data_IF_818103657996
#
_entry.id   IF_818103657996
#
_cell.length_a   1.000
_cell.length_b   1.000
_cell.length_c   1.000
_cell.angle_alpha   90.00
_cell.angle_beta   90.00
_cell.angle_gamma   90.00
#
_symmetry.space_group_name_H-M   'P 1'
#
loop_
_entity.id
_entity.type
_entity.pdbx_description
1 polymer ?
#
# COMPACT_ATOMS: atom_id res chain seq x y z
N UNK A 1 6.51 -24.69 -11.33
CA UNK A 1 7.56 -25.58 -11.57
C UNK A 1 8.40 -24.58 -9.93
N UNK A 2 8.82 -25.83 -8.64
CA UNK A 2 9.64 -24.82 -7.81
C UNK A 2 11.04 -24.47 -8.09
N UNK A 3 11.64 -23.78 -7.45
CA UNK A 3 12.98 -23.43 -7.79
C UNK A 3 14.02 -24.85 -6.52
N UNK A 4 14.75 -24.98 -7.07
CA UNK A 4 14.96 -26.10 -6.23
C UNK A 4 16.74 -25.21 -5.04
N UNK A 5 17.36 -24.64 -5.68
CA UNK A 5 18.25 -23.56 -4.83
C UNK A 5 18.27 -22.35 -4.68
N UNK A 6 18.32 -21.55 -3.89
CA UNK A 6 18.09 -20.22 -3.63
C UNK A 6 19.13 -19.07 -4.19
N UNK A 7 18.88 -18.12 -5.23
CA UNK A 7 20.19 -17.56 -5.76
C UNK A 7 21.19 -17.07 -4.63
N UNK A 8 22.11 -16.87 -4.80
CA UNK A 8 23.32 -16.21 -3.80
C UNK A 8 22.95 -14.84 -3.65
N UNK A 9 22.66 -13.92 -4.54
CA UNK A 9 22.34 -12.69 -5.09
C UNK A 9 21.37 -12.29 -4.23
N UNK A 10 19.96 -13.39 -4.44
CA UNK A 10 18.72 -12.79 -3.83
C UNK A 10 19.10 -13.28 -2.07
N UNK A 11 19.64 -13.93 -2.12
CA UNK A 11 20.11 -14.43 -0.08
C UNK A 11 20.33 -13.13 0.35
N UNK A 12 21.80 -12.93 -0.22
CA UNK A 12 22.12 -11.66 -0.39
C UNK A 12 21.69 -10.19 0.07
N UNK A 13 21.00 -10.24 -1.09
CA UNK A 13 19.68 -8.98 -0.75
C UNK A 13 18.48 -8.94 0.36
N UNK A 14 18.09 -9.82 0.09
CA UNK A 14 17.24 -10.10 1.34
C UNK A 14 17.65 -10.16 2.53
N UNK A 15 19.06 -11.25 3.10
CA UNK A 15 19.24 -10.97 4.42
C UNK A 15 19.69 -9.58 5.00
N UNK A 16 20.55 -8.89 3.89
CA UNK A 16 21.05 -7.19 3.71
C UNK A 16 20.04 -6.54 4.35
N UNK A 17 18.67 -6.50 3.27
CA UNK A 17 17.22 -5.35 3.49
C UNK A 17 16.72 -5.59 5.09
N UNK A 18 16.73 -6.96 5.57
CA UNK A 18 16.04 -6.96 6.52
C UNK A 18 17.01 -6.76 8.05
N UNK A 19 18.38 -7.03 7.42
CA UNK A 19 18.96 -6.69 8.86
C UNK A 19 19.20 -4.83 8.66
N UNK A 20 19.27 -4.49 7.93
CA UNK A 20 18.84 -3.27 7.86
C UNK A 20 17.83 -2.37 8.09
N UNK A 21 16.55 -3.28 8.09
CA UNK A 21 15.50 -2.20 8.75
C UNK A 21 14.95 -3.01 9.94
N UNK A 22 15.29 -4.34 10.15
CA UNK A 22 14.44 -4.66 11.60
C UNK A 22 16.16 -4.86 12.80
N UNK A 23 17.22 -4.27 11.92
CA UNK A 23 18.67 -4.61 13.09
C UNK A 23 18.57 -5.96 13.41
N UNK A 24 18.25 -7.30 12.61
CA UNK A 24 17.97 -8.53 12.98
C UNK A 24 18.97 -9.17 11.62
N UNK A 25 20.10 -9.72 12.12
CA UNK A 25 20.67 -11.08 11.25
C UNK A 25 19.86 -12.29 11.41
N UNK A 26 19.41 -12.78 10.21
CA UNK A 26 18.21 -13.87 9.99
C UNK A 26 19.04 -14.85 10.64
N UNK A 27 20.40 -15.09 9.92
CA UNK A 27 21.44 -16.52 10.20
C UNK A 27 21.48 -16.73 11.55
N UNK A 28 21.77 -15.62 12.42
CA UNK A 28 21.34 -16.18 14.22
C UNK A 28 20.69 -16.95 14.58
N UNK A 29 21.22 -17.68 15.69
CA UNK A 29 20.40 -19.11 16.03
C UNK A 29 19.48 -18.55 17.23
N UNK A 30 19.65 -17.56 17.40
CA UNK A 30 18.70 -16.68 18.66
C UNK A 30 17.13 -17.09 18.69
N UNK A 31 16.63 -16.89 19.73
CA UNK A 31 14.82 -17.43 19.68
C UNK A 31 14.45 -16.49 20.11
N UNK A 32 14.73 -14.96 20.26
CA UNK A 32 14.03 -13.96 20.58
C UNK A 32 13.22 -13.61 19.60
N UNK A 33 12.29 -12.78 20.06
CA UNK A 33 10.38 -13.14 18.84
C UNK A 33 11.20 -11.94 17.41
N UNK A 34 11.72 -11.16 17.56
CA UNK A 34 12.34 -10.18 16.61
C UNK A 34 12.79 -11.17 15.78
N UNK A 35 13.99 -12.23 16.16
CA UNK A 35 14.75 -12.93 15.20
C UNK A 35 13.89 -14.21 14.60
N UNK A 36 12.20 -14.26 15.27
CA UNK A 36 11.24 -15.26 14.38
C UNK A 36 10.83 -14.87 13.62
N UNK A 37 10.64 -13.26 13.29
CA UNK A 37 9.56 -12.56 13.45
C UNK A 37 10.37 -12.27 11.77
N UNK A 38 11.55 -11.97 11.81
CA UNK A 38 12.45 -11.49 10.67
C UNK A 38 12.41 -12.56 10.18
N UNK A 39 12.87 -14.34 10.44
CA UNK A 39 12.56 -15.11 9.52
C UNK A 39 11.83 -15.70 9.29
N UNK A 40 10.59 -15.14 9.41
CA UNK A 40 9.15 -15.90 9.15
C UNK A 40 8.67 -14.86 7.60
N UNK A 41 9.36 -13.45 7.66
CA UNK A 41 9.75 -12.72 6.96
C UNK A 41 10.28 -12.98 5.52
N UNK A 42 11.66 -13.50 5.78
CA UNK A 42 12.30 -14.33 4.77
C UNK A 42 12.17 -15.33 4.13
N UNK A 43 10.78 -16.44 5.24
CA UNK A 43 10.65 -17.40 4.47
C UNK A 43 9.46 -17.21 3.57
N UNK A 44 8.56 -16.20 4.13
CA UNK A 44 7.52 -15.68 3.10
C UNK A 44 7.80 -15.09 1.98
N UNK A 45 8.55 -14.30 1.93
CA UNK A 45 9.21 -13.44 0.82
C UNK A 45 10.18 -14.68 0.03
N UNK A 46 10.78 -15.72 0.17
CA UNK A 46 11.46 -16.87 -0.83
C UNK A 46 10.50 -17.35 -1.13
N UNK A 47 9.25 -18.30 -0.50
CA UNK A 47 8.22 -18.32 -1.08
C UNK A 47 7.40 -17.98 -2.02
N UNK A 48 7.08 -16.64 -1.57
CA UNK A 48 6.43 -15.80 -2.96
C UNK A 48 7.26 -15.43 -4.20
N UNK A 49 8.97 -15.94 -4.24
CA UNK A 49 9.65 -16.03 -5.19
C UNK A 49 9.66 -17.16 -5.74
N UNK A 50 8.87 -18.58 -5.60
CA UNK A 50 8.26 -19.56 -5.76
C UNK A 50 9.98 -20.67 -5.36
N UNK A 51 10.40 -20.27 -4.33
CA UNK A 51 11.36 -21.44 -3.61
C UNK A 51 10.98 -22.57 -3.17
N UNK A 52 11.50 -23.46 -3.08
CA UNK A 52 10.74 -24.87 -2.45
C UNK A 52 11.60 -24.38 -0.86
N UNK A 53 10.52 -25.14 0.06
CA UNK A 53 10.77 -25.18 1.30
C UNK A 53 12.00 -25.86 1.77
N UNK A 54 12.37 -26.58 0.88
CA UNK A 54 14.08 -27.38 1.10
C UNK A 54 15.12 -26.51 1.04
N UNK A 55 14.51 -25.56 -0.60
CA UNK A 55 15.90 -24.72 -0.89
C UNK A 55 15.81 -23.25 -0.13
N UNK A 56 15.11 -22.87 0.34
CA UNK A 56 14.73 -22.11 1.43
C UNK A 56 15.51 -22.69 3.21
N UNK A 57 15.52 -23.85 3.04
CA UNK A 57 15.54 -24.63 4.26
C UNK A 57 17.60 -24.48 4.61
N UNK A 58 17.57 -24.75 3.22
CA UNK A 58 19.32 -24.71 2.63
C UNK A 58 19.74 -23.96 3.07
N UNK A 59 19.61 -22.81 2.57
CA UNK A 59 20.01 -21.30 2.44
C UNK A 59 20.10 -20.51 4.08
N UNK A 60 19.40 -21.46 4.62
CA UNK A 60 20.07 -21.08 6.46
C UNK A 60 20.67 -21.77 6.89
N UNK A 61 20.78 -23.37 6.37
CA UNK A 61 21.19 -23.96 7.49
C UNK A 61 20.08 -25.09 8.31
N UNK A 62 19.15 -25.05 7.96
CA UNK A 62 17.79 -25.20 9.11
C UNK A 62 16.94 -26.61 8.18
N UNK A 63 16.21 -26.98 8.53
CA UNK A 63 15.22 -28.28 8.36
C UNK A 63 14.03 -27.76 7.80
N UNK A 64 13.74 -28.43 6.74
CA UNK A 64 12.21 -28.12 5.69
C UNK A 64 11.22 -27.73 6.99
N UNK A 65 11.03 -28.61 7.85
CA UNK A 65 10.00 -28.72 8.57
C UNK A 65 9.90 -27.64 9.14
N UNK A 66 11.20 -26.64 9.84
CA UNK A 66 11.47 -25.58 10.84
C UNK A 66 10.64 -24.34 9.53
N UNK A 67 10.88 -24.55 8.13
CA UNK A 67 10.45 -23.46 7.27
C UNK A 67 8.84 -23.58 7.32
N UNK A 68 8.42 -24.66 7.23
CA UNK A 68 7.09 -24.84 7.55
C UNK A 68 6.44 -24.79 8.38
N UNK A 69 6.90 -24.99 9.90
CA UNK A 69 6.38 -24.66 10.92
C UNK A 69 6.56 -22.76 10.61
N UNK A 70 7.23 -22.46 10.40
CA UNK A 70 7.70 -21.01 10.32
C UNK A 70 6.44 -20.05 9.16
N UNK A 71 6.37 -20.67 8.68
CA UNK A 71 5.29 -19.99 7.47
C UNK A 71 3.96 -20.56 8.32
N UNK A 72 3.56 -21.70 8.65
CA UNK A 72 2.20 -21.86 9.00
C UNK A 72 2.09 -20.93 10.71
N UNK A 73 3.13 -20.66 11.26
CA UNK A 73 2.89 -19.56 12.66
C UNK A 73 2.84 -17.86 11.73
N UNK A 74 3.67 -17.60 10.75
CA UNK A 74 3.40 -16.81 10.17
C UNK A 74 2.13 -15.91 9.71
N UNK A 75 1.42 -17.23 9.33
CA UNK A 75 -0.26 -17.06 8.72
C UNK A 75 -0.96 -16.93 10.24
N UNK A 76 -0.77 -17.81 11.25
CA UNK A 76 -1.46 -17.59 12.31
C UNK A 76 -1.24 -16.31 12.89
N UNK A 77 -0.09 -15.59 13.15
CA UNK A 77 0.22 -14.00 13.64
C UNK A 77 -0.23 -12.62 12.72
N UNK A 78 -0.12 -12.62 11.35
CA UNK A 78 -0.60 -12.21 10.36
C UNK A 78 -0.98 -11.29 10.83
N UNK A 79 -2.86 -11.89 11.24
CA UNK A 79 -3.70 -10.85 11.44
C UNK A 79 -3.36 -10.23 12.76
N UNK A 80 -3.17 -11.25 13.69
CA UNK A 80 -2.87 -10.28 15.02
C UNK A 80 -1.86 -9.10 15.11
N UNK A 81 -0.76 -9.65 14.82
CA UNK A 81 0.69 -8.86 15.22
C UNK A 81 0.20 -7.71 13.98
N UNK A 82 0.30 -6.32 14.70
CA UNK A 82 -0.01 -5.18 13.64
C UNK A 82 1.68 -4.97 12.84
N UNK A 83 2.65 -5.11 13.87
CA UNK A 83 4.07 -4.90 13.70
C UNK A 83 4.38 -5.92 12.51
N UNK A 84 4.29 -7.38 12.78
CA UNK A 84 5.10 -8.28 11.73
C UNK A 84 4.30 -7.52 10.49
N UNK A 85 3.04 -7.61 10.30
CA UNK A 85 2.22 -7.36 9.22
C UNK A 85 2.67 -5.84 8.64
N UNK A 86 2.95 -5.12 9.52
CA UNK A 86 3.71 -3.48 8.41
C UNK A 86 5.32 -3.69 8.55
N UNK A 87 5.89 -4.51 8.83
CA UNK A 87 7.89 -5.05 8.80
C UNK A 87 7.21 -5.86 7.64
N UNK A 88 6.84 -6.70 7.40
CA UNK A 88 6.54 -7.80 5.91
C UNK A 88 5.94 -7.40 5.02
N UNK A 89 5.04 -5.74 5.31
CA UNK A 89 4.63 -5.22 3.42
C UNK A 89 5.68 -4.12 3.57
N UNK A 90 6.32 -3.49 4.37
CA UNK A 90 7.57 -2.71 3.55
C UNK A 90 8.84 -3.47 3.54
N UNK A 91 9.00 -4.59 3.88
CA UNK A 91 10.08 -5.45 3.59
C UNK A 91 9.85 -5.98 1.89
N UNK A 92 8.88 -6.54 2.00
CA UNK A 92 8.04 -7.05 0.77
C UNK A 92 7.88 -5.53 -0.43
N UNK A 93 7.90 -4.80 -0.20
CA UNK A 93 7.78 -3.44 -1.21
C UNK A 93 9.68 -3.08 -1.94
N UNK A 94 10.05 -3.23 -0.84
CA UNK A 94 11.47 -2.64 -1.09
C UNK A 94 12.01 -3.73 -1.51
N UNK A 95 11.94 -5.12 -1.38
CA UNK A 95 12.68 -6.36 -1.78
C UNK A 95 11.79 -6.62 -3.46
N UNK A 96 11.43 -6.34 -3.65
CA UNK A 96 10.22 -6.37 -5.22
C UNK A 96 10.75 -4.86 -5.93
N UNK A 97 10.61 -4.11 -5.33
CA UNK A 97 11.12 -3.06 -6.01
C UNK A 97 12.91 -2.76 -6.52
N UNK A 98 13.27 -3.41 -5.86
CA UNK A 98 14.71 -3.58 -6.22
C UNK A 98 14.85 -4.57 -7.24
N UNK A 99 14.01 -5.75 -7.14
CA UNK A 99 14.02 -6.08 -8.30
C UNK A 99 13.27 -6.11 -9.65
N UNK A 100 12.76 -4.81 -9.88
CA UNK A 100 12.03 -4.29 -10.99
C UNK A 100 12.74 -3.49 -11.49
N UNK A 101 14.05 -3.01 -11.55
CA UNK A 101 14.69 -2.36 -11.86
C UNK A 101 14.35 -0.74 -11.76
N UNK A 102 13.25 -0.74 -11.30
CA UNK A 102 12.42 0.84 -10.83
C UNK A 102 13.40 1.48 -10.31
N UNK A 103 13.15 3.07 -10.78
CA UNK A 103 14.19 4.01 -11.20
C UNK A 103 14.10 4.35 -9.44
N UNK A 104 13.63 4.04 -8.42
CA UNK A 104 13.54 4.23 -7.17
C UNK A 104 14.82 3.60 -6.70
N UNK A 105 16.14 3.68 -6.87
CA UNK A 105 17.24 3.37 -6.18
C UNK A 105 17.52 3.78 -4.66
N UNK A 106 17.74 2.64 -4.05
CA UNK A 106 17.60 3.44 -2.46
C UNK A 106 18.36 4.79 -2.39
N UNK A 107 17.31 5.60 -2.05
CA UNK A 107 17.60 7.02 -1.81
C UNK A 107 18.06 7.10 -0.45
N UNK A 108 19.59 7.52 0.07
CA UNK A 108 20.12 7.81 1.13
C UNK A 108 18.55 8.42 2.36
N UNK A 109 19.15 8.24 3.70
CA UNK A 109 18.03 8.40 4.85
C UNK A 109 17.56 10.16 4.43
N UNK A 110 18.76 10.76 3.88
CA UNK A 110 18.00 12.07 3.91
C UNK A 110 17.18 12.09 2.02
N UNK A 111 17.15 11.46 1.23
CA UNK A 111 16.34 11.55 0.34
C UNK A 111 15.15 10.63 0.59
N UNK A 112 14.60 9.87 1.80
CA UNK A 112 14.13 9.51 2.04
C UNK A 112 13.04 10.35 3.17
N UNK A 113 13.93 10.93 3.82
CA UNK A 113 12.97 12.21 4.89
C UNK A 113 12.55 13.04 3.75
N UNK A 114 13.20 13.55 2.84
CA UNK A 114 13.00 14.45 1.78
C UNK A 114 11.42 13.73 0.74
N UNK A 115 11.36 12.72 0.30
CA UNK A 115 10.42 12.25 0.11
C UNK A 115 9.32 12.13 0.80
N UNK A 116 8.89 11.28 2.22
CA UNK A 116 8.44 11.42 2.69
C UNK A 116 7.46 12.60 3.22
N UNK A 117 8.24 14.34 3.30
CA UNK A 117 8.57 16.02 3.64
C UNK A 117 7.29 16.17 2.43
N UNK A 118 7.58 15.77 0.60
CA UNK A 118 7.08 15.97 0.06
C UNK A 118 5.59 15.39 -0.33
N UNK A 119 5.62 13.73 0.17
CA UNK A 119 4.13 13.30 0.23
C UNK A 119 3.40 13.54 1.21
N UNK A 120 3.76 13.63 2.67
CA UNK A 120 3.26 14.89 3.75
C UNK A 120 2.40 16.13 3.21
N UNK A 121 3.40 16.86 2.61
CA UNK A 121 2.65 17.87 1.70
C UNK A 121 1.69 18.14 0.62
N UNK A 122 1.89 17.17 0.26
CA UNK A 122 1.21 16.37 -1.63
C UNK A 122 -0.54 15.89 -0.35
N UNK A 123 -0.11 14.93 0.46
CA UNK A 123 -1.28 14.92 1.91
C UNK A 123 -2.32 15.80 1.91
N UNK A 124 -1.40 16.80 2.52
CA UNK A 124 -2.30 18.24 2.84
C UNK A 124 -3.27 19.01 1.98
N UNK A 125 -2.26 19.57 0.96
CA UNK A 125 -2.81 19.77 -0.27
C UNK A 125 -4.20 19.04 -0.69
N UNK A 126 -3.88 17.83 -0.59
CA UNK A 126 -5.25 17.21 -1.21
C UNK A 126 -6.52 17.11 -0.45
N UNK A 127 -5.71 16.80 0.84
CA UNK A 127 -7.26 16.91 2.05
C UNK A 127 -7.53 18.51 2.20
N UNK A 128 -7.12 19.94 2.00
CA UNK A 128 -7.92 21.15 1.87
C UNK A 128 -8.24 20.78 0.06
N UNK A 129 -8.13 20.43 -0.99
CA UNK A 129 -8.91 20.13 -2.02
C UNK A 129 -9.96 19.68 -1.67
N UNK A 130 -9.88 18.06 -1.49
CA UNK A 130 -11.24 17.49 -0.94
C UNK A 130 -12.39 18.38 -0.22
N UNK A 131 -11.97 19.08 1.17
CA UNK A 131 -12.67 19.93 2.13
C UNK A 131 -13.00 21.07 0.87
N UNK A 132 -12.68 21.87 0.19
CA UNK A 132 -12.84 22.55 -0.57
C UNK A 132 -14.29 21.94 -2.02
N UNK A 133 -13.98 20.84 -2.46
CA UNK A 133 -15.24 20.03 -3.20
C UNK A 133 -16.34 19.71 -2.07
N UNK A 134 -16.29 19.42 -1.30
CA UNK A 134 -17.04 19.15 -0.15
C UNK A 134 -18.02 20.05 0.07
N UNK A 135 -17.63 21.09 0.15
CA UNK A 135 -17.94 22.18 0.55
C UNK A 135 -19.20 22.90 -0.73
N UNK A 136 -18.43 23.08 -1.45
CA UNK A 136 -19.05 22.96 -3.09
C UNK A 136 -20.20 22.14 -3.07
N UNK A 137 -19.57 20.89 -3.01
CA UNK A 137 -21.34 19.86 -3.51
C UNK A 137 -22.37 20.49 -2.41
N UNK A 138 -22.31 20.56 -1.21
CA UNK A 138 -22.94 21.07 -0.09
C UNK A 138 -23.52 22.55 -1.14
N UNK A 139 -22.77 23.11 -1.83
CA UNK A 139 -23.51 24.40 -2.18
C UNK A 139 -24.62 23.73 -3.57
N UNK A 140 -24.23 23.07 -4.33
CA UNK A 140 -24.95 22.10 -5.20
C UNK A 140 -26.13 21.32 -4.61
N UNK A 141 -25.99 20.91 -3.36
CA UNK A 141 -26.91 20.15 -2.71
C UNK A 141 -28.45 20.76 -2.64
N UNK A 142 -28.33 22.44 -1.73
CA UNK A 142 -29.04 22.73 -2.07
C UNK A 142 -29.91 23.19 -3.39
N UNK A 143 -29.34 22.62 -4.38
CA UNK A 143 -30.43 22.65 -5.36
C UNK A 143 -31.19 21.31 -6.21
N UNK A 144 -30.95 20.47 -5.74
CA UNK A 144 -31.22 19.04 -5.79
C UNK A 144 -32.86 19.03 -5.70
N UNK A 145 -33.71 19.80 -5.30
CA UNK A 145 -35.40 20.02 -5.35
C UNK A 145 -35.59 20.79 -6.97
N UNK A 146 -34.03 20.99 -7.10
CA UNK A 146 -34.81 21.35 -8.51
C UNK A 146 -34.82 20.75 -9.29
N UNK A 147 -33.57 19.54 -9.41
CA UNK A 147 -33.94 18.49 -10.22
C UNK A 147 -35.00 17.62 -10.65
N UNK A 148 -35.44 17.53 -8.73
CA UNK A 148 -36.26 16.67 -8.58
C UNK A 148 -37.45 16.98 -9.23
N UNK A 149 -37.88 18.31 -9.49
CA UNK A 149 -38.96 19.36 -10.10
C UNK A 149 -38.70 19.15 -11.25
N UNK A 150 -37.85 19.42 -11.84
CA UNK A 150 -37.22 18.99 -13.05
C UNK A 150 -37.75 17.89 -14.07
N UNK A 151 -37.56 16.73 -13.57
CA UNK A 151 -37.88 15.14 -13.81
C UNK A 151 -39.50 14.93 -13.86
N UNK A 152 -40.11 15.11 -12.58
CA UNK A 152 -41.24 15.64 -12.04
C UNK A 152 -41.98 15.95 -13.32
N UNK A 153 -41.77 16.78 -13.72
CA UNK A 153 -42.60 17.82 -15.01
C UNK A 153 -41.84 17.54 -16.13
N UNK A 154 -40.97 16.13 -16.56
CA UNK A 154 -40.85 16.06 -17.74
C UNK A 154 -40.11 16.96 -18.40
N UNK A 155 -39.25 17.98 -17.92
CA UNK A 155 -39.28 19.47 -19.08
C UNK A 155 -37.96 18.87 -20.01
N UNK A 156 -38.89 18.58 -21.23
CA UNK A 156 -37.39 18.65 -22.09
C UNK A 156 -36.88 20.28 -22.44
N UNK A 157 -35.71 19.98 -23.49
CA UNK A 157 -34.90 21.35 -23.49
C UNK A 157 -35.89 22.44 -23.81
N UNK A 158 -36.57 22.73 -24.68
CA UNK A 158 -37.46 23.96 -25.10
C UNK A 158 -37.98 24.29 -23.88
N UNK A 159 -38.62 23.56 -23.25
CA UNK A 159 -39.41 23.97 -21.71
C UNK A 159 -38.29 24.57 -20.48
N UNK A 160 -37.35 23.88 -20.72
CA UNK A 160 -35.81 24.21 -19.98
C UNK A 160 -35.58 25.32 -20.34
N UNK A 161 -34.86 25.70 -21.51
CA UNK A 161 -34.74 26.96 -22.31
C UNK A 161 -35.82 28.53 -22.10
N UNK A 162 -37.45 27.71 -21.80
CA UNK A 162 -38.41 28.81 -21.41
C UNK A 162 -38.25 29.22 -20.15
N UNK A 163 -38.18 28.73 -19.11
CA UNK A 163 -38.37 28.26 -17.96
C UNK A 163 -36.84 29.04 -17.53
N UNK A 164 -36.04 28.96 -17.67
CA UNK A 164 -34.45 29.78 -17.55
C UNK A 164 -34.53 31.05 -18.25
N UNK A 165 -35.35 31.20 -19.05
CA UNK A 165 -35.89 33.32 -19.56
C UNK A 165 -36.39 33.50 -18.58
N UNK A 166 -37.65 32.95 -17.54
CA UNK A 166 -38.63 33.68 -17.04
C UNK A 166 -38.03 33.62 -15.70
N UNK A 167 -36.94 32.52 -15.38
CA UNK A 167 -36.23 33.03 -14.16
C UNK A 167 -35.37 34.27 -14.10
N UNK A 168 -34.62 34.74 -15.61
CA UNK A 168 -33.56 35.15 -15.43
C UNK A 168 -34.40 36.86 -15.52
N UNK A 169 -35.61 36.94 -15.96
CA UNK A 169 -35.88 38.04 -15.86
C UNK A 169 -36.54 38.59 -15.26
N UNK A 170 -37.21 37.65 -13.72
CA UNK A 170 -37.44 37.67 -12.96
C UNK A 170 -36.19 38.33 -11.59
N UNK A 171 -35.31 37.55 -12.21
CA UNK A 171 -34.13 37.78 -10.78
C UNK A 171 -33.30 39.70 -11.57
N UNK A 172 -33.74 39.16 -12.34
CA UNK A 172 -33.24 40.74 -13.32
C UNK A 172 -33.89 41.89 -13.09
N UNK A 173 -34.92 41.68 -12.61
CA UNK A 173 -36.24 43.16 -12.47
C UNK A 173 -36.70 44.06 -13.86
N UNK A 174 -36.35 42.50 -14.63
CA UNK A 174 -36.68 43.11 -16.36
C UNK A 174 -38.03 42.21 -16.72
#
# INVERSE_FOLDING_TARGET
MHRQTVEPKIKKSLTKLIEEYLSVDVENKTRKQEYINARMIYYKLLTECRYSYTAIARSLNKNHATIMHGLNLFEDLFDIDKELREDYYLIRQLFFDERSNSPHKFSTRQELLVSINDLENQNKSLNLLVERLKDSLKSYQKYDYLYDIIEERNLNEEKLNKFKRKLNSVLNGV
#
